data_IF_423252162484
#
_entry.id   IF_423252162484
#
_cell.length_a   1.000
_cell.length_b   1.000
_cell.length_c   1.000
_cell.angle_alpha   90.00
_cell.angle_beta   90.00
_cell.angle_gamma   90.00
#
_symmetry.space_group_name_H-M   'P 1'
#
loop_
_entity.id
_entity.type
_entity.pdbx_description
1 polymer ?
#
# COMPACT_ATOMS: atom_id res chain seq x y z
N UNK A 1 10.85 10.03 32.17
CA UNK A 1 10.77 9.22 30.81
C UNK A 1 9.51 9.81 30.68
N UNK A 2 9.39 10.72 30.06
CA UNK A 2 7.66 11.10 29.30
C UNK A 2 8.11 10.72 27.50
N UNK A 3 7.00 10.02 27.26
CA UNK A 3 6.53 9.69 25.88
C UNK A 3 5.25 10.31 25.48
N UNK A 4 5.18 11.11 24.31
CA UNK A 4 4.14 11.08 23.62
C UNK A 4 3.88 10.61 22.61
N UNK A 5 2.80 9.79 22.02
CA UNK A 5 2.27 9.26 21.01
C UNK A 5 1.01 10.30 20.06
N UNK A 6 1.69 10.62 19.28
CA UNK A 6 -0.17 11.10 18.40
C UNK A 6 -0.24 10.31 17.34
N UNK A 7 -1.84 10.95 17.06
CA UNK A 7 -1.95 10.23 15.27
C UNK A 7 -1.46 11.24 13.91
N UNK A 8 -0.98 11.12 12.82
CA UNK A 8 -0.91 11.60 12.19
C UNK A 8 -1.55 10.98 10.54
N UNK A 9 -2.73 11.83 10.29
CA UNK A 9 -3.24 10.94 9.11
C UNK A 9 -2.77 12.15 7.86
N UNK A 10 -2.41 11.24 6.55
CA UNK A 10 -1.78 11.60 5.31
C UNK A 10 -2.18 10.60 4.29
N UNK A 11 -2.05 11.21 2.92
CA UNK A 11 -2.15 10.47 1.79
C UNK A 11 -1.00 9.86 1.54
N UNK A 12 -0.58 8.78 1.04
CA UNK A 12 -0.08 7.81 0.67
C UNK A 12 0.14 8.18 -0.94
N UNK A 13 1.20 8.43 -2.00
CA UNK A 13 1.49 8.23 -3.22
C UNK A 13 1.93 6.44 -3.28
N UNK A 14 1.47 6.52 -3.97
CA UNK A 14 2.55 4.66 -4.59
C UNK A 14 1.91 4.83 -6.10
N UNK A 15 3.34 4.09 -6.87
CA UNK A 15 2.94 3.67 -7.80
C UNK A 15 3.37 5.24 -8.62
N UNK A 16 4.20 5.21 -9.17
CA UNK A 16 5.25 6.20 -9.97
C UNK A 16 5.62 5.77 -11.74
N UNK A 17 5.95 6.77 -12.50
CA UNK A 17 6.21 6.68 -13.53
C UNK A 17 5.06 5.92 -14.52
N UNK A 18 5.53 4.91 -16.02
CA UNK A 18 4.43 5.16 -16.89
C UNK A 18 3.36 4.49 -16.99
N UNK A 19 3.30 3.36 -15.97
CA UNK A 19 2.07 2.08 -15.56
C UNK A 19 2.14 2.55 -13.51
N UNK A 20 1.59 3.88 -13.55
CA UNK A 20 0.90 4.05 -11.89
C UNK A 20 0.92 2.41 -10.78
N UNK A 21 -0.52 1.93 -11.69
CA UNK A 21 -1.01 1.32 -11.29
C UNK A 21 -0.42 0.02 -11.21
N UNK A 22 0.53 -0.81 -12.00
CA UNK A 22 1.14 -2.13 -12.07
C UNK A 22 2.30 -1.88 -11.03
N UNK A 23 2.80 -0.33 -10.78
CA UNK A 23 3.81 -0.22 -10.07
C UNK A 23 3.76 -0.50 -8.73
N UNK A 24 2.32 0.51 -8.14
CA UNK A 24 1.67 0.30 -6.99
C UNK A 24 0.77 -1.66 -6.60
N UNK A 25 0.25 -1.97 -7.82
CA UNK A 25 0.22 -3.37 -7.55
C UNK A 25 1.72 -4.30 -6.95
N UNK A 26 2.95 -4.15 -7.77
CA UNK A 26 3.92 -4.96 -7.51
C UNK A 26 4.24 -4.42 -5.97
N UNK A 27 4.04 -3.10 -5.38
CA UNK A 27 4.22 -3.32 -3.86
C UNK A 27 3.78 -3.73 -3.26
N UNK A 28 2.28 -3.52 -3.73
CA UNK A 28 1.19 -4.35 -2.70
C UNK A 28 1.52 -5.33 -2.58
N UNK A 29 1.70 -6.49 -3.51
CA UNK A 29 2.04 -7.89 -3.66
C UNK A 29 3.39 -8.23 -3.05
N UNK A 30 3.80 -7.03 -3.12
CA UNK A 30 5.63 -7.37 -2.09
C UNK A 30 5.66 -6.99 -0.56
N UNK A 31 4.81 -6.02 -0.02
CA UNK A 31 5.10 -5.53 1.40
C UNK A 31 3.18 -5.55 1.71
N UNK A 32 3.51 -5.64 3.08
CA UNK A 32 2.29 -5.67 3.90
C UNK A 32 1.78 -6.89 4.16
N UNK A 33 0.15 -6.84 4.75
CA UNK A 33 0.15 -8.13 5.40
C UNK A 33 -0.79 -9.00 4.05
N UNK A 34 -0.61 -8.89 2.39
CA UNK A 34 -1.45 -9.29 1.51
C UNK A 34 -0.38 -10.33 0.90
N UNK A 35 1.46 -9.67 0.85
CA UNK A 35 2.54 -10.47 0.39
C UNK A 35 2.89 -11.76 1.21
N UNK A 36 3.00 -11.98 2.27
CA UNK A 36 2.48 -13.06 3.00
C UNK A 36 1.91 -14.39 2.05
N UNK A 37 0.31 -14.11 2.42
CA UNK A 37 -0.17 -15.20 1.73
C UNK A 37 -0.50 -15.52 0.33
N UNK A 38 -0.07 -14.02 -0.14
CA UNK A 38 0.40 -13.61 -1.48
C UNK A 38 0.98 -14.87 -2.22
N UNK A 39 2.52 -14.78 -1.66
CA UNK A 39 3.75 -16.01 -1.53
C UNK A 39 2.89 -17.59 -1.97
N UNK A 40 2.27 -17.95 -0.98
CA UNK A 40 1.75 -19.61 -1.03
C UNK A 40 0.82 -19.54 -2.24
N UNK A 41 -0.02 -18.48 -2.79
CA UNK A 41 -0.47 -18.57 -4.12
C UNK A 41 0.51 -18.90 -5.62
N UNK A 42 -0.47 -20.03 -6.05
CA UNK A 42 -0.10 -20.33 -7.53
C UNK A 42 -1.66 -20.71 -8.52
N UNK A 43 -1.03 -20.07 -9.72
CA UNK A 43 -1.54 -20.78 -10.79
C UNK A 43 -2.47 -19.92 -11.16
N UNK A 44 -4.36 -20.48 -11.32
CA UNK A 44 -5.38 -19.08 -11.69
C UNK A 44 -5.48 -18.69 -10.71
N UNK A 45 -5.59 -18.83 -8.97
CA UNK A 45 -5.85 -18.05 -8.39
C UNK A 45 -4.79 -16.76 -7.83
N UNK A 46 -3.71 -17.09 -8.21
CA UNK A 46 -2.88 -16.17 -8.02
C UNK A 46 -3.19 -14.76 -8.74
N UNK A 47 -3.43 -15.38 -10.15
CA UNK A 47 -4.13 -14.12 -11.83
C UNK A 47 -5.29 -13.43 -10.87
N UNK A 48 -6.06 -14.33 -10.37
CA UNK A 48 -7.68 -13.67 -9.91
C UNK A 48 -7.01 -12.68 -8.64
N UNK A 49 -5.90 -13.14 -7.94
CA UNK A 49 -5.85 -11.71 -6.30
C UNK A 49 -5.00 -10.89 -7.40
N UNK A 50 -4.40 -11.16 -8.29
CA UNK A 50 -3.36 -10.19 -9.06
C UNK A 50 -4.50 -8.86 -9.56
N UNK A 51 -5.48 -9.38 -10.00
CA UNK A 51 -6.38 -8.63 -11.02
C UNK A 51 -7.25 -7.94 -10.01
N UNK A 52 -8.20 -8.65 -9.19
CA UNK A 52 -8.65 -8.13 -8.03
C UNK A 52 -7.73 -7.20 -7.57
N UNK A 53 -6.41 -7.11 -6.64
CA UNK A 53 -5.58 -5.76 -6.04
C UNK A 53 -5.45 -4.54 -7.43
N UNK A 54 -5.09 -4.94 -8.87
CA UNK A 54 -5.40 -3.82 -10.09
C UNK A 54 -6.26 -2.68 -9.94
N UNK A 55 -7.49 -3.91 -10.09
CA UNK A 55 -8.95 -2.97 -10.41
C UNK A 55 -9.04 -2.26 -9.21
N UNK A 56 -8.84 -2.98 -7.64
CA UNK A 56 -9.01 -1.80 -6.71
C UNK A 56 -7.83 -0.54 -6.72
N UNK A 57 -6.52 -0.74 -6.74
CA UNK A 57 -5.48 0.31 -7.03
C UNK A 57 -6.28 1.29 -7.67
N UNK A 58 -6.78 0.88 -9.09
CA UNK A 58 -7.26 1.57 -10.49
C UNK A 58 -8.04 2.29 -9.89
N UNK A 59 -8.87 2.66 -8.62
CA UNK A 59 -10.24 3.56 -8.66
C UNK A 59 -9.52 4.24 -8.12
N UNK A 60 -8.51 4.33 -7.26
CA UNK A 60 -7.50 5.65 -6.30
C UNK A 60 -6.45 6.06 -7.66
N UNK A 61 -6.48 5.52 -8.68
CA UNK A 61 -5.01 6.71 -9.55
C UNK A 61 -5.83 8.14 -9.85
N UNK A 62 -4.98 9.34 -9.35
CA UNK A 62 -5.54 10.36 -9.18
C UNK A 62 -3.87 11.18 -9.72
N UNK A 63 -3.91 11.52 -10.42
CA UNK A 63 -2.50 12.18 -11.23
C UNK A 63 -1.73 11.94 -11.47
N UNK A 64 -1.11 11.09 -11.94
CA UNK A 64 -0.23 9.86 -12.34
C UNK A 64 0.29 8.92 -11.29
N UNK A 65 -0.56 8.73 -10.36
CA UNK A 65 0.01 8.32 -9.06
C UNK A 65 -1.40 7.63 -8.55
N UNK A 66 -1.08 6.14 -7.77
CA UNK A 66 -2.34 5.92 -6.97
C UNK A 66 -2.09 6.27 -5.59
N UNK A 67 -2.95 7.03 -4.99
CA UNK A 67 -3.25 7.90 -4.07
C UNK A 67 -4.53 7.21 -3.13
N UNK A 68 -3.86 6.52 -1.83
CA UNK A 68 -4.38 6.34 -0.37
C UNK A 68 -4.42 7.15 0.81
N UNK A 69 -5.60 7.01 1.54
CA UNK A 69 -5.40 7.14 2.70
C UNK A 69 -4.34 6.76 3.52
N UNK A 70 -3.89 7.26 4.40
CA UNK A 70 -2.86 6.65 5.35
C UNK A 70 -2.67 7.30 6.84
N UNK A 71 -2.41 6.22 7.92
CA UNK A 71 -2.54 6.54 9.75
C UNK A 71 -1.32 6.27 9.53
N UNK A 72 -0.29 7.02 10.53
CA UNK A 72 0.79 6.86 11.29
C UNK A 72 0.65 7.10 13.07
N UNK A 73 1.37 6.55 13.21
CA UNK A 73 1.79 7.43 15.23
C UNK A 73 3.19 7.61 14.94
N UNK A 74 3.14 9.14 15.13
CA UNK A 74 4.40 9.72 15.72
C UNK A 74 4.71 9.38 17.16
N UNK A 75 5.80 8.87 17.59
CA UNK A 75 6.06 8.58 18.95
C UNK A 75 7.41 9.49 19.00
N UNK A 76 7.66 10.03 20.31
CA UNK A 76 8.56 10.77 20.48
C UNK A 76 8.64 10.55 22.44
N UNK A 77 10.17 10.79 22.73
CA UNK A 77 10.50 10.53 24.29
C UNK A 77 11.54 11.31 24.51
N UNK A 78 11.35 11.62 25.31
CA UNK A 78 12.29 12.71 26.75
C UNK A 78 12.81 12.23 28.20
N UNK A 79 13.99 11.85 27.95
CA UNK A 79 15.39 11.89 29.49
C UNK A 79 14.19 12.05 30.35
#
# INVERSE_FOLDING_TARGET
>A
RDIGIEPFDSRLSMGRADDPVEEALKQSLEIGPLSRIFKDLAGEQRARVSDAVREALAAHLDDGAVVLDAAVWLVNARA
#
